data_IF_248050424375
#
_entry.id   IF_248050424375
#
_cell.length_a   1.000
_cell.length_b   1.000
_cell.length_c   1.000
_cell.angle_alpha   90.00
_cell.angle_beta   90.00
_cell.angle_gamma   90.00
#
_symmetry.space_group_name_H-M   'P 1'
#
loop_
_entity.id
_entity.type
_entity.pdbx_description
1 polymer ?
#
# COMPACT_ATOMS: atom_id res chain seq x y z
N UNK A 1 -18.46 14.71 -19.37
CA UNK A 1 -18.51 14.54 -17.11
C UNK A 1 -17.03 13.83 -17.69
N UNK A 2 -15.99 13.65 -17.08
CA UNK A 2 -14.97 12.31 -16.92
C UNK A 2 -15.70 12.11 -15.64
N UNK A 3 -16.14 10.62 -15.65
CA UNK A 3 -16.08 9.62 -14.94
C UNK A 3 -14.94 9.38 -13.64
N UNK A 4 -14.60 10.64 -13.21
CA UNK A 4 -13.56 10.29 -12.00
C UNK A 4 -13.69 8.83 -11.29
N UNK A 5 -12.91 8.35 -11.45
CA UNK A 5 -13.23 6.89 -10.87
C UNK A 5 -11.77 7.05 -9.88
N UNK A 6 -12.47 6.18 -8.25
CA UNK A 6 -11.49 5.94 -7.59
C UNK A 6 -10.22 4.98 -7.79
N UNK A 7 -9.17 5.62 -7.79
CA UNK A 7 -7.65 5.01 -8.08
C UNK A 7 -6.88 5.05 -7.28
N UNK A 8 -5.76 4.61 -6.99
CA UNK A 8 -4.28 4.23 -6.70
C UNK A 8 -3.64 5.87 -6.85
N UNK A 9 -3.09 7.00 -5.67
CA UNK A 9 -2.84 7.92 -5.63
C UNK A 9 -1.28 7.67 -5.53
N UNK A 10 -1.02 6.46 -5.52
CA UNK A 10 0.82 6.23 -5.52
C UNK A 10 1.00 5.70 -6.75
N UNK A 11 2.58 4.68 -6.96
CA UNK A 11 2.82 3.53 -7.48
C UNK A 11 3.80 2.85 -6.60
N UNK A 12 2.75 1.73 -6.65
CA UNK A 12 3.22 1.00 -5.43
C UNK A 12 3.76 -0.55 -6.28
N UNK A 13 5.35 -1.11 -5.95
CA UNK A 13 5.75 -2.29 -6.38
C UNK A 13 4.66 -3.43 -5.88
N UNK A 14 4.36 -4.38 -6.93
CA UNK A 14 3.30 -5.37 -7.36
C UNK A 14 2.46 -4.99 -6.97
N UNK A 15 1.84 -3.99 -7.41
CA UNK A 15 0.38 -3.34 -8.28
C UNK A 15 -0.18 -4.60 -8.78
N UNK A 16 -1.22 -4.89 -8.52
CA UNK A 16 -1.72 -6.18 -8.69
C UNK A 16 -2.80 -5.78 -10.12
N UNK A 17 -2.99 -4.84 -10.84
CA UNK A 17 -3.77 -4.23 -12.08
C UNK A 17 -3.64 -5.51 -12.95
N UNK A 18 -2.51 -6.02 -13.58
CA UNK A 18 -2.78 -7.28 -14.51
C UNK A 18 -3.56 -8.10 -13.65
N UNK A 19 -3.61 -8.47 -12.93
CA UNK A 19 -3.94 -9.85 -11.86
C UNK A 19 -5.93 -9.52 -11.57
N UNK A 20 -6.28 -8.47 -11.96
CA UNK A 20 -7.59 -8.07 -11.62
C UNK A 20 -8.63 -8.80 -11.91
N UNK A 21 -8.62 -9.33 -13.18
CA UNK A 21 -9.40 -9.94 -13.51
C UNK A 21 -9.42 -11.61 -13.16
N UNK A 22 -8.27 -12.56 -12.98
CA UNK A 22 -8.41 -13.58 -12.22
C UNK A 22 -8.38 -13.32 -10.88
N UNK A 23 -8.22 -11.94 -10.06
CA UNK A 23 -8.56 -11.74 -8.71
C UNK A 23 -10.24 -11.98 -8.47
N UNK A 24 -11.03 -11.30 -9.80
CA UNK A 24 -12.50 -11.11 -10.07
C UNK A 24 -13.19 -12.50 -10.38
N UNK A 25 -12.30 -13.11 -10.98
CA UNK A 25 -13.09 -14.84 -11.30
C UNK A 25 -13.24 -15.80 -10.32
N UNK A 26 -11.78 -16.12 -8.93
CA UNK A 26 -11.83 -16.34 -8.28
C UNK A 26 -11.88 -16.35 -6.95
N UNK A 27 -12.85 -14.89 -6.70
CA UNK A 27 -13.07 -14.21 -5.37
C UNK A 27 -14.68 -14.87 -5.27
N UNK A 28 -14.62 -14.53 -4.03
CA UNK A 28 -16.36 -15.86 -3.37
C UNK A 28 -17.22 -14.26 -3.82
N UNK A 29 -18.32 -14.95 -5.00
CA UNK A 29 -19.49 -14.33 -5.24
C UNK A 29 -20.15 -13.30 -4.65
N UNK A 30 -20.17 -13.50 -3.22
CA UNK A 30 -20.36 -12.90 -1.82
C UNK A 30 -19.93 -13.21 -0.85
N UNK A 31 -19.97 -12.16 -0.02
CA UNK A 31 -18.74 -12.10 1.26
C UNK A 31 -19.56 -10.54 2.27
N UNK A 32 -19.27 -10.96 3.15
CA UNK A 32 -19.76 -9.21 4.50
C UNK A 32 -18.92 -8.90 4.38
N UNK A 33 -17.79 -8.83 5.15
CA UNK A 33 -16.72 -8.02 5.17
C UNK A 33 -15.74 -7.97 4.85
N UNK A 34 -14.56 -7.15 4.01
CA UNK A 34 -13.43 -7.37 2.95
C UNK A 34 -12.15 -6.83 3.98
N UNK A 35 -11.28 -7.73 3.79
CA UNK A 35 -9.84 -6.96 4.64
C UNK A 35 -8.92 -7.46 3.98
N UNK A 36 -8.03 -6.48 3.91
CA UNK A 36 -6.86 -6.17 2.80
C UNK A 36 -5.21 -6.15 3.70
N UNK A 37 -5.47 -7.19 4.53
CA UNK A 37 -4.24 -6.39 5.25
C UNK A 37 -2.57 -5.99 5.33
N UNK A 38 -2.41 -6.40 3.53
CA UNK A 38 -1.25 -5.51 2.98
C UNK A 38 -1.83 -4.75 1.51
N UNK A 39 -2.56 -3.51 1.88
CA UNK A 39 -3.25 -2.91 1.03
C UNK A 39 -2.05 -2.17 -0.18
N UNK A 40 -1.22 -1.99 0.57
CA UNK A 40 0.17 -1.17 -0.49
C UNK A 40 -0.92 0.11 -1.38
N UNK A 41 -0.70 -0.14 -2.53
CA UNK A 41 -1.07 1.57 -3.71
C UNK A 41 -2.93 0.92 -3.50
N UNK A 42 -3.39 0.37 -3.17
CA UNK A 42 -4.61 0.07 -3.20
C UNK A 42 -5.68 -0.45 -4.41
N UNK A 43 -4.33 -1.00 -5.44
CA UNK A 43 -4.96 -1.73 -6.52
C UNK A 43 -6.45 -2.60 -6.57
N UNK A 44 -6.26 -3.46 -5.82
CA UNK A 44 -7.20 -4.37 -5.32
C UNK A 44 -8.46 -3.80 -4.83
N UNK A 45 -8.32 -3.46 -3.66
CA UNK A 45 -9.04 -2.18 -2.68
C UNK A 45 -10.55 -1.36 -3.84
N UNK A 46 -9.05 -0.44 -4.63
CA UNK A 46 -9.88 0.64 -5.23
C UNK A 46 -10.70 0.06 -6.57
N UNK A 47 -10.55 -1.21 -7.36
CA UNK A 47 -11.18 -1.75 -8.06
C UNK A 47 -12.22 -2.17 -7.78
N UNK A 48 -12.36 -3.14 -6.54
CA UNK A 48 -13.50 -3.72 -6.42
C UNK A 48 -14.36 -3.27 -5.41
N UNK A 49 -14.08 -1.86 -4.72
CA UNK A 49 -14.99 -0.93 -3.68
C UNK A 49 -15.75 -1.73 -2.64
N UNK A 50 -15.29 -2.64 -1.97
CA UNK A 50 -16.06 -3.46 -0.77
C UNK A 50 -16.91 -2.37 -0.09
N UNK A 51 -18.13 -2.84 0.38
CA UNK A 51 -18.58 -1.55 0.69
C UNK A 51 -17.96 -1.79 2.10
N UNK A 52 -17.85 -2.58 2.72
CA UNK A 52 -17.05 -3.03 4.17
C UNK A 52 -15.96 -3.14 3.81
N UNK A 53 -15.03 -2.57 4.21
CA UNK A 53 -13.82 -2.64 4.26
C UNK A 53 -13.09 -2.30 5.45
N UNK A 54 -11.47 -3.33 5.68
CA UNK A 54 -10.63 -2.90 6.41
C UNK A 54 -9.50 -3.31 5.83
N UNK A 55 -8.56 -2.15 5.45
CA UNK A 55 -7.52 -1.81 5.04
C UNK A 55 -6.13 -1.60 5.34
N UNK A 56 -5.01 -2.15 5.82
CA UNK A 56 -3.63 -1.84 6.85
C UNK A 56 -2.95 -2.07 5.32
N UNK A 57 -1.75 -1.79 6.83
CA UNK A 57 -0.33 -1.57 5.78
C UNK A 57 0.93 -1.44 7.59
N UNK A 58 2.08 -1.96 7.28
CA UNK A 58 3.14 -1.83 8.23
C UNK A 58 3.93 -0.73 8.00
N UNK A 59 3.46 0.06 6.75
CA UNK A 59 3.89 1.52 6.43
C UNK A 59 3.35 2.49 6.65
N UNK A 60 3.51 3.17 7.99
CA UNK A 60 2.89 4.09 8.43
C UNK A 60 3.05 5.13 7.65
N UNK A 61 3.73 5.79 6.70
CA UNK A 61 3.87 7.11 6.02
C UNK A 61 2.56 6.41 4.89
N UNK A 62 2.55 5.29 4.17
CA UNK A 62 1.38 5.25 3.65
C UNK A 62 0.10 4.96 4.19
N UNK A 63 0.12 4.70 5.17
CA UNK A 63 -1.60 4.87 5.50
C UNK A 63 -1.65 6.21 6.41
N UNK A 64 -0.71 7.34 6.51
CA UNK A 64 -0.96 8.60 7.08
C UNK A 64 -1.44 8.92 5.70
N UNK A 65 -0.56 8.59 4.46
CA UNK A 65 -1.27 9.20 3.16
C UNK A 65 -2.67 8.76 3.11
N UNK A 66 -3.37 7.48 3.35
CA UNK A 66 -4.55 7.17 2.83
C UNK A 66 -5.62 7.75 4.19
N UNK A 67 -5.09 8.24 5.27
CA UNK A 67 -5.93 8.61 6.38
C UNK A 67 -5.67 10.23 6.20
N UNK A 68 -5.07 11.10 5.64
CA UNK A 68 -5.30 12.33 5.29
C UNK A 68 -5.70 12.81 3.63
N UNK A 69 -5.87 11.72 3.22
CA UNK A 69 -6.94 11.50 1.70
C UNK A 69 -8.32 11.45 2.41
N UNK A 70 -8.43 10.62 3.47
CA UNK A 70 -9.65 10.43 3.58
C UNK A 70 -10.17 11.79 4.72
N UNK A 71 -9.67 12.02 5.66
CA UNK A 71 -10.00 12.68 6.17
C UNK A 71 -9.76 14.78 5.72
N UNK A 72 -9.01 14.89 5.07
CA UNK A 72 -8.40 16.08 4.82
C UNK A 72 -8.43 16.35 3.41
N UNK A 73 -9.16 16.10 2.52
CA UNK A 73 -8.63 15.87 1.14
C UNK A 73 -8.44 17.31 0.46
N UNK A 74 -9.10 18.44 1.16
CA UNK A 74 -8.37 19.28 0.04
C UNK A 74 -7.48 20.24 0.98
N UNK A 75 -7.10 19.93 2.03
CA UNK A 75 -5.46 20.56 2.70
C UNK A 75 -4.56 19.82 2.05
N UNK A 76 -4.77 17.92 2.18
CA UNK A 76 -3.97 17.16 1.41
C UNK A 76 -3.50 17.60 0.05
N UNK A 77 -4.18 17.80 -0.81
CA UNK A 77 -4.67 18.65 -2.50
C UNK A 77 -3.57 19.91 -2.64
N UNK A 78 -4.03 20.94 -1.67
CA UNK A 78 -3.22 21.86 -1.74
C UNK A 78 -1.83 21.70 -1.16
N UNK A 79 -1.59 20.87 -0.07
CA UNK A 79 -0.03 20.77 -0.02
C UNK A 79 0.74 20.18 -1.18
N UNK A 80 -0.13 18.89 -1.77
CA UNK A 80 0.65 18.76 -3.17
C UNK A 80 1.12 19.13 -4.43
N UNK A 81 -0.12 19.96 -4.62
CA UNK A 81 0.23 21.48 -5.28
C UNK A 81 0.96 22.21 -5.59
N UNK A 82 0.96 22.68 -4.05
CA UNK A 82 2.20 23.25 -3.96
C UNK A 82 3.87 23.26 -4.09
N UNK A 83 3.68 21.83 -3.71
CA UNK A 83 4.98 20.93 -4.13
C UNK A 83 5.00 21.02 -5.30
N UNK A 84 3.86 20.64 -6.39
CA UNK A 84 4.40 20.64 -7.60
C UNK A 84 4.80 21.77 -8.23
N UNK A 85 4.03 22.93 -7.67
CA UNK A 85 4.09 24.15 -8.54
C UNK A 85 5.70 24.88 -7.97
N UNK A 86 6.34 24.49 -7.36
CA UNK A 86 7.55 24.78 -6.35
C UNK A 86 8.82 23.90 -7.22
N UNK A 87 8.34 23.02 -8.09
CA UNK A 87 9.45 22.04 -8.46
C UNK A 87 10.26 22.72 -10.23
N UNK A 88 9.19 23.65 -10.53
CA UNK A 88 10.14 24.39 -11.93
C UNK A 88 11.54 24.62 -12.51
N UNK A 89 11.76 25.29 -10.83
CA UNK A 89 13.01 26.12 -11.21
C UNK A 89 14.18 25.39 -11.61
N UNK A 90 14.31 23.85 -10.40
CA UNK A 90 15.71 23.15 -10.35
C UNK A 90 14.70 21.76 -10.17
N UNK A 91 14.15 21.12 -10.43
CA UNK A 91 13.48 19.81 -10.42
C UNK A 91 14.12 18.93 -9.01
N UNK A 92 15.70 18.69 -9.89
CA UNK A 92 16.56 17.64 -9.32
C UNK A 92 17.14 18.12 -7.98
N UNK A 93 17.48 19.38 -7.40
CA UNK A 93 17.75 20.42 -5.97
C UNK A 93 16.60 20.17 -5.50
N UNK A 94 15.58 20.29 -5.78
CA UNK A 94 14.35 20.68 -5.21
C UNK A 94 13.68 19.15 -4.61
N UNK A 95 13.61 18.17 -5.39
CA UNK A 95 13.20 17.17 -5.15
C UNK A 95 14.19 16.49 -4.02
N UNK A 96 15.92 16.25 -4.58
CA UNK A 96 16.05 16.12 -2.75
C UNK A 96 16.44 16.67 -1.46
N UNK A 97 16.10 18.12 -1.37
CA UNK A 97 15.60 18.71 -0.79
C UNK A 97 14.57 18.47 -0.11
N UNK A 98 13.36 18.08 -0.74
CA UNK A 98 12.10 17.49 0.08
C UNK A 98 11.99 16.19 0.76
N UNK A 99 13.38 14.90 -0.33
CA UNK A 99 13.39 13.89 0.38
C UNK A 99 13.80 14.01 1.80
N UNK A 100 14.90 15.15 1.88
CA UNK A 100 15.83 15.01 3.33
C UNK A 100 14.45 15.51 4.55
N UNK A 101 13.36 16.45 4.11
CA UNK A 101 12.43 17.24 5.02
C UNK A 101 11.63 15.68 5.13
N UNK A 102 11.11 14.96 4.29
CA UNK A 102 10.42 14.20 4.02
C UNK A 102 11.07 13.20 5.43
N UNK A 103 12.60 12.78 4.95
CA UNK A 103 13.21 11.70 6.22
C UNK A 103 12.96 12.43 7.39
N UNK A 104 13.18 13.45 7.51
CA UNK A 104 13.41 14.11 9.03
C UNK A 104 12.18 14.46 9.78
N UNK A 105 11.05 14.49 9.09
CA UNK A 105 9.48 14.09 9.79
C UNK A 105 9.25 12.89 10.07
N UNK A 106 10.04 11.68 9.39
CA UNK A 106 9.22 10.28 8.97
C UNK A 106 10.42 10.04 10.95
N UNK A 107 12.11 10.74 10.92
CA UNK A 107 12.21 10.56 12.12
C UNK A 107 11.86 10.81 13.76
N UNK A 108 10.80 11.92 13.05
CA UNK A 108 9.97 12.62 14.51
C UNK A 108 8.89 12.25 14.43
N UNK A 109 7.96 10.87 13.29
CA UNK A 109 7.00 10.59 13.76
C UNK A 109 5.93 11.69 13.54
N UNK A 110 6.32 12.67 12.67
CA UNK A 110 5.08 13.51 12.28
C UNK A 110 4.40 13.08 11.30
N UNK A 111 3.31 12.32 11.50
CA UNK A 111 2.03 12.07 10.38
C UNK A 111 0.94 12.67 10.82
N UNK A 112 1.11 13.98 9.66
CA UNK A 112 0.22 14.80 9.06
C UNK A 112 0.29 14.99 7.96
N UNK A 113 -0.68 16.42 7.10
CA UNK A 113 -1.05 16.28 5.89
C UNK A 113 0.32 16.63 5.21
N UNK A 114 1.65 17.42 5.59
CA UNK A 114 2.70 17.76 5.00
C UNK A 114 3.53 16.87 4.94
N UNK A 115 3.41 15.11 5.84
CA UNK A 115 4.31 14.48 5.82
C UNK A 115 3.35 13.07 4.21
N UNK A 116 1.94 13.33 4.29
CA UNK A 116 1.18 12.60 3.49
C UNK A 116 1.87 13.35 1.64
N UNK A 117 1.78 14.38 1.64
CA UNK A 117 2.02 15.35 0.55
C UNK A 117 3.61 15.03 0.10
N UNK A 118 4.25 15.08 1.21
CA UNK A 118 5.74 14.85 0.87
C UNK A 118 5.99 13.46 0.37
N UNK A 119 4.81 12.45 1.03
CA UNK A 119 5.22 11.12 0.48
C UNK A 119 4.82 10.76 -0.99
N UNK A 120 3.85 11.23 -1.22
CA UNK A 120 3.25 10.91 -2.16
C UNK A 120 3.77 11.95 -3.69
N UNK A 121 4.37 12.96 -3.11
CA UNK A 121 5.17 14.07 -3.93
C UNK A 121 6.33 13.17 -4.79
N UNK A 122 6.75 12.62 -3.43
CA UNK A 122 8.32 11.79 -3.80
C UNK A 122 8.26 10.36 -4.62
N UNK A 123 7.25 9.73 -4.17
CA UNK A 123 6.80 8.64 -4.79
C UNK A 123 6.40 8.52 -6.27
N UNK A 124 5.56 10.18 -6.55
CA UNK A 124 5.56 10.04 -7.93
C UNK A 124 6.68 10.55 -8.72
N UNK A 125 7.33 11.05 -7.97
CA UNK A 125 9.00 11.83 -9.13
C UNK A 125 10.42 11.10 -8.62
N UNK A 126 10.00 10.28 -8.09
CA UNK A 126 11.18 8.90 -7.94
C UNK A 126 11.44 7.79 -8.83
N UNK A 127 12.66 7.40 -9.13
CA UNK A 127 12.93 6.40 -9.91
C UNK A 127 11.92 5.31 -10.15
N UNK A 128 10.67 5.06 -10.73
CA UNK A 128 10.23 3.80 -11.29
C UNK A 128 8.73 4.05 -9.86
N UNK A 129 9.13 5.15 -9.54
CA UNK A 129 7.59 4.85 -7.97
C UNK A 129 8.30 3.71 -7.46
N UNK A 130 8.93 4.04 -7.50
CA UNK A 130 9.98 2.63 -5.69
C UNK A 130 9.92 3.15 -4.46
N UNK A 131 9.36 2.63 -3.25
CA UNK A 131 9.37 3.02 -1.98
C UNK A 131 10.91 2.13 -1.63
N UNK A 132 11.39 2.52 -1.63
CA UNK A 132 12.77 1.98 -0.66
C UNK A 132 12.95 2.98 0.77
N UNK A 133 13.67 2.15 1.29
CA UNK A 133 14.54 2.97 2.68
C UNK A 133 15.89 2.17 2.38
N UNK A 134 16.56 2.72 3.32
CA UNK A 134 18.30 2.41 3.66
C UNK A 134 18.07 1.73 4.93
N UNK A 135 19.23 1.00 5.38
CA UNK A 135 19.37 0.50 6.58
C UNK A 135 19.02 0.99 7.87
N UNK A 136 18.80 2.41 7.71
CA UNK A 136 18.24 3.55 9.22
C UNK A 136 16.53 3.46 8.84
N UNK A 137 16.30 2.81 7.64
CA UNK A 137 14.80 3.48 7.54
C UNK A 137 14.43 4.74 6.85
N UNK A 138 15.75 5.46 6.61
CA UNK A 138 15.25 6.62 5.59
C UNK A 138 14.92 6.16 4.03
N UNK A 139 14.03 6.96 3.31
CA UNK A 139 13.91 6.65 2.18
C UNK A 139 15.06 6.90 0.92
N UNK A 140 15.69 6.30 -0.24
CA UNK A 140 16.53 6.80 -0.74
C UNK A 140 16.65 6.83 -2.08
N UNK A 141 15.40 6.44 -3.27
CA UNK A 141 15.27 6.25 -3.94
C UNK A 141 15.54 7.77 -5.05
N UNK A 142 16.51 7.75 -6.00
CA UNK A 142 16.68 8.74 -6.67
C UNK A 142 15.45 9.55 -7.46
N UNK A 143 16.10 10.76 -7.90
CA UNK A 143 14.84 11.39 -8.53
C UNK A 143 14.68 10.87 -10.32
N UNK A 144 13.73 11.01 -10.94
CA UNK A 144 13.08 10.11 -11.85
C UNK A 144 13.45 11.37 -13.35
N UNK A 145 13.94 13.05 -13.13
CA UNK A 145 13.84 14.07 -14.00
C UNK A 145 12.06 14.09 -14.72
N UNK A 146 10.95 13.45 -13.97
CA UNK A 146 9.72 13.34 -14.46
C UNK A 146 9.32 15.10 -13.67
N UNK A 147 8.66 15.89 -14.71
CA UNK A 147 7.57 17.75 -14.53
C UNK A 147 6.34 16.66 -14.12
N UNK A 148 5.63 15.94 -13.88
CA UNK A 148 4.08 15.93 -13.79
C UNK A 148 3.40 16.06 -12.74
N UNK A 149 2.18 16.26 -13.11
CA UNK A 149 1.34 16.37 -11.71
C UNK A 149 1.17 15.15 -10.79
N UNK A 150 1.58 15.53 -9.32
CA UNK A 150 1.78 14.52 -9.02
C UNK A 150 -0.03 13.81 -8.23
N UNK A 151 -0.84 14.46 -8.26
CA UNK A 151 -2.17 13.78 -8.19
C UNK A 151 -3.24 14.36 -9.23
N UNK A 152 -4.01 13.64 -9.40
CA UNK A 152 -5.46 14.14 -9.83
C UNK A 152 -6.82 14.39 -8.93
N UNK A 153 -6.76 15.72 -8.93
CA UNK A 153 -8.26 15.89 -8.12
C UNK A 153 -9.27 15.53 -8.02
N UNK A 154 -9.31 15.53 -8.73
CA UNK A 154 -11.04 14.25 -8.87
C UNK A 154 -10.77 12.62 -8.52
N UNK A 155 -10.06 12.19 -8.76
CA UNK A 155 -9.23 10.78 -8.52
C UNK A 155 -9.34 11.01 -6.88
N UNK A 156 -8.50 12.08 -6.76
CA UNK A 156 -8.43 12.47 -5.10
C UNK A 156 -9.70 12.87 -4.14
N UNK A 157 -10.75 13.31 -5.14
CA UNK A 157 -11.77 13.50 -4.39
C UNK A 157 -12.74 12.21 -3.91
N UNK A 158 -12.39 11.25 -5.17
CA UNK A 158 -14.04 10.31 -5.19
C UNK A 158 -12.91 8.96 -4.52
N UNK A 159 -11.35 8.56 -4.55
CA UNK A 159 -11.29 7.75 -3.48
C UNK A 159 -11.25 8.77 -2.00
N UNK A 160 -11.26 9.80 -1.72
CA UNK A 160 -11.73 10.43 -0.30
C UNK A 160 -12.99 9.78 0.21
N UNK A 161 -14.29 10.39 -0.69
CA UNK A 161 -15.47 9.78 -0.63
C UNK A 161 -15.75 8.45 -0.73
N UNK A 162 -14.91 7.69 -1.02
CA UNK A 162 -15.04 5.97 -1.19
C UNK A 162 -14.35 5.98 0.32
N UNK A 163 -12.70 6.06 1.29
CA UNK A 163 -12.23 5.62 1.79
C UNK A 163 -13.18 6.34 3.48
N UNK A 164 -14.13 7.11 3.68
CA UNK A 164 -15.26 7.15 4.35
C UNK A 164 -15.90 6.53 4.88
N UNK A 165 -15.84 4.73 4.05
CA UNK A 165 -16.82 4.53 4.44
C UNK A 165 -15.41 2.85 5.01
N UNK A 166 -14.45 3.04 4.48
CA UNK A 166 -13.39 2.27 4.47
C UNK A 166 -12.70 2.06 6.37
N UNK A 167 -12.03 1.08 6.97
CA UNK A 167 -11.93 1.15 8.20
C UNK A 167 -10.13 1.19 7.83
N UNK A 168 -9.22 1.99 8.26
CA UNK A 168 -7.97 2.35 7.99
C UNK A 168 -7.20 2.34 9.23
N UNK A 169 -6.64 1.17 8.93
CA UNK A 169 -5.60 1.00 10.39
C UNK A 169 -3.85 0.91 9.85
N UNK A 170 -2.71 0.81 10.86
CA UNK A 170 -1.74 0.76 10.65
C UNK A 170 -1.14 -0.34 11.38
N UNK A 171 0.00 -1.27 11.14
CA UNK A 171 0.26 -2.26 11.79
C UNK A 171 0.65 -3.86 11.28
N UNK A 172 0.44 -4.37 12.36
CA UNK A 172 0.74 -6.19 12.03
C UNK A 172 -0.13 -6.53 10.83
N UNK A 173 -0.26 -7.59 10.37
CA UNK A 173 -1.04 -8.42 9.57
C UNK A 173 -2.27 -9.17 10.46
N UNK A 174 -1.74 -9.49 11.97
CA UNK A 174 -2.55 -10.29 12.88
C UNK A 174 -3.75 -9.79 13.53
N UNK A 175 -2.96 -8.30 13.29
CA UNK A 175 -3.63 -7.50 14.32
C UNK A 175 -5.02 -6.77 13.50
N UNK A 176 -4.56 -6.96 12.01
CA UNK A 176 -5.73 -6.43 11.07
C UNK A 176 -6.36 -7.39 10.96
N UNK A 177 -6.18 -8.46 10.56
CA UNK A 177 -7.58 -9.85 10.68
C UNK A 177 -8.04 -10.05 12.30
N UNK A 178 -7.46 -9.81 13.49
CA UNK A 178 -8.35 -10.87 14.53
C UNK A 178 -9.80 -10.58 14.43
N UNK A 179 -10.34 -9.67 14.01
CA UNK A 179 -11.89 -9.94 14.06
C UNK A 179 -12.71 -10.22 12.63
N UNK A 180 -11.94 -10.62 11.87
CA UNK A 180 -11.94 -11.11 10.20
C UNK A 180 -13.47 -12.40 11.23
N UNK A 181 -14.19 -13.21 10.44
CA UNK A 181 -14.87 -14.29 11.03
C UNK A 181 -16.10 -15.19 9.60
N UNK A 182 -16.65 -15.99 9.93
CA UNK A 182 -17.54 -16.40 9.10
C UNK A 182 -17.96 -15.72 7.70
N UNK A 183 -17.65 -15.62 6.39
CA UNK A 183 -18.17 -15.52 5.16
C UNK A 183 -17.44 -14.14 5.10
N UNK A 184 -16.26 -13.62 5.83
CA UNK A 184 -15.88 -12.36 5.13
C UNK A 184 -14.96 -12.60 4.26
N UNK A 185 -14.23 -12.01 3.07
CA UNK A 185 -13.27 -11.93 2.59
C UNK A 185 -12.01 -11.46 2.54
N UNK A 186 -11.11 -12.17 2.64
CA UNK A 186 -9.76 -11.55 3.04
C UNK A 186 -8.73 -11.96 1.80
N UNK A 187 -8.19 -10.24 1.67
CA UNK A 187 -7.03 -10.59 0.52
C UNK A 187 -6.05 -10.14 0.55
N UNK A 188 -4.83 -11.34 0.52
CA UNK A 188 -3.47 -11.14 1.36
C UNK A 188 -2.93 -11.18 -0.16
N UNK A 189 -1.82 -10.22 -0.08
CA UNK A 189 -1.06 -9.80 -1.05
C UNK A 189 0.17 -9.25 -0.56
N UNK A 190 1.19 -10.18 0.39
CA UNK A 190 1.99 -10.07 1.07
C UNK A 190 3.21 -9.93 0.42
N UNK A 191 4.35 -9.48 0.78
CA UNK A 191 5.86 -9.14 0.00
C UNK A 191 5.83 -10.55 -0.03
N UNK A 192 6.66 -10.85 -1.43
CA UNK A 192 6.84 -12.34 -2.15
C UNK A 192 7.88 -13.19 -1.92
N UNK A 193 7.67 -14.39 -1.82
CA UNK A 193 8.84 -15.10 -1.25
C UNK A 193 10.18 -15.37 -2.29
N UNK A 194 10.96 -14.70 -2.03
CA UNK A 194 12.17 -14.45 -3.21
C UNK A 194 12.20 -15.78 -4.04
N UNK A 195 12.23 -15.71 -5.62
CA UNK A 195 12.64 -17.14 -6.20
C UNK A 195 14.05 -17.88 -6.52
N UNK A 196 14.93 -17.06 -5.57
CA UNK A 196 16.33 -17.89 -5.21
C UNK A 196 16.88 -18.07 -3.88
N UNK A 197 16.54 -19.53 -2.97
CA UNK A 197 16.69 -19.24 -2.27
C UNK A 197 18.28 -18.45 -1.46
N UNK A 198 19.17 -18.29 -1.98
CA UNK A 198 20.31 -17.22 -1.35
C UNK A 198 19.88 -16.40 -1.37
N UNK A 199 18.86 -15.91 -1.70
CA UNK A 199 18.28 -14.19 -1.89
C UNK A 199 17.71 -14.12 -0.21
N UNK A 200 17.24 -14.81 0.52
CA UNK A 200 16.45 -14.92 1.54
C UNK A 200 17.42 -13.83 2.58
N UNK A 201 18.52 -14.11 2.10
CA UNK A 201 19.45 -12.99 3.64
C UNK A 201 19.55 -11.31 2.93
N UNK A 202 19.15 -11.12 1.49
CA UNK A 202 18.68 -9.85 1.51
C UNK A 202 17.41 -9.66 1.47
N UNK A 203 16.69 -10.51 1.72
CA UNK A 203 15.20 -10.19 1.88
C UNK A 203 14.98 -10.12 3.41
N UNK A 204 15.69 -10.60 4.21
CA UNK A 204 15.42 -10.01 5.58
C UNK A 204 16.07 -8.75 6.17
N UNK A 205 16.53 -7.91 4.90
CA UNK A 205 16.76 -6.60 5.43
C UNK A 205 15.48 -5.71 4.92
N UNK A 206 13.99 -6.45 4.38
CA UNK A 206 13.33 -5.78 3.78
C UNK A 206 12.36 -5.83 4.55
N UNK A 207 12.22 -7.05 6.11
CA UNK A 207 11.35 -6.88 6.94
C UNK A 207 10.40 -8.00 7.32
N UNK A 208 10.03 -8.90 5.80
CA UNK A 208 9.46 -10.07 5.86
C UNK A 208 9.59 -11.26 5.57
N UNK A 209 10.75 -11.88 6.78
CA UNK A 209 11.06 -12.62 6.53
C UNK A 209 10.86 -14.03 6.30
N UNK A 210 11.43 -15.39 6.45
CA UNK A 210 10.67 -16.94 6.76
C UNK A 210 9.93 -16.64 7.67
N UNK A 211 10.05 -16.34 8.84
CA UNK A 211 8.99 -16.26 10.13
C UNK A 211 8.02 -15.54 10.12
N UNK A 212 8.33 -14.58 9.49
CA UNK A 212 6.55 -13.55 8.64
C UNK A 212 6.13 -14.61 7.99
N UNK A 213 6.40 -14.95 7.23
CA UNK A 213 5.60 -16.31 6.32
C UNK A 213 5.12 -17.35 6.81
N UNK A 214 5.87 -17.80 7.32
CA UNK A 214 5.05 -18.93 8.74
C UNK A 214 4.22 -18.22 9.29
N UNK A 215 4.09 -17.32 10.14
CA UNK A 215 3.25 -17.13 10.68
C UNK A 215 1.59 -16.58 10.03
N UNK A 216 2.34 -15.85 8.59
CA UNK A 216 0.98 -15.86 7.93
C UNK A 216 0.51 -17.15 7.46
N UNK A 217 1.26 -18.00 7.23
CA UNK A 217 0.17 -19.08 6.80
C UNK A 217 -0.97 -19.63 7.89
N UNK A 218 0.25 -19.89 9.35
CA UNK A 218 -0.77 -19.89 10.68
C UNK A 218 -2.02 -19.11 10.29
N UNK A 219 -1.94 -17.78 10.02
CA UNK A 219 -3.03 -17.28 9.61
C UNK A 219 -4.14 -17.40 9.03
N UNK A 220 -3.54 -17.61 8.00
CA UNK A 220 -4.27 -18.01 6.81
C UNK A 220 -5.60 -19.73 7.21
N UNK A 221 -4.87 -20.77 7.94
CA UNK A 221 -5.35 -21.39 8.12
C UNK A 221 -6.16 -21.41 9.39
N UNK A 222 -6.22 -20.40 10.19
CA UNK A 222 -6.65 -19.99 11.36
C UNK A 222 -8.07 -19.30 10.20
N UNK A 223 -7.99 -18.51 9.67
CA UNK A 223 -8.77 -17.54 8.79
C UNK A 223 -9.80 -18.78 8.63
N UNK A 224 -9.00 -19.71 7.88
CA UNK A 224 -10.15 -20.90 6.87
C UNK A 224 -11.15 -21.67 7.61
N UNK A 225 -10.27 -22.05 9.20
CA UNK A 225 -10.72 -22.63 9.86
C UNK A 225 -12.44 -21.63 10.76
N UNK A 226 -12.03 -20.37 10.67
CA UNK A 226 -13.25 -19.51 11.27
C UNK A 226 -14.26 -19.37 9.94
N UNK A 227 -14.26 -19.94 8.84
CA UNK A 227 -15.11 -19.57 7.52
C UNK A 227 -14.77 -18.10 7.24
N UNK A 228 -13.80 -17.62 6.83
CA UNK A 228 -13.44 -16.98 6.24
C UNK A 228 -13.25 -17.04 4.57
N UNK A 229 -13.41 -16.70 3.47
CA UNK A 229 -12.75 -16.86 2.13
C UNK A 229 -11.44 -15.89 2.26
N UNK A 230 -10.33 -16.85 2.05
CA UNK A 230 -9.11 -16.33 1.88
C UNK A 230 -8.70 -16.72 0.45
N UNK A 231 -7.92 -15.30 -0.16
CA UNK A 231 -7.10 -15.42 -1.14
C UNK A 231 -5.64 -14.88 -1.20
N UNK A 232 -5.24 -15.66 -1.54
CA UNK A 232 -3.28 -15.85 -1.38
C UNK A 232 -2.53 -14.96 -3.13
N UNK A 233 -1.86 -14.46 -2.76
CA UNK A 233 -0.70 -14.11 -3.87
C UNK A 233 0.66 -14.38 -3.45
N UNK A 234 1.54 -15.16 -4.64
CA UNK A 234 2.85 -15.24 -4.15
C UNK A 234 3.32 -15.80 -5.20
N UNK A 235 5.27 -15.97 -5.46
CA UNK A 235 5.82 -16.89 -6.21
C UNK A 235 4.92 -18.33 -6.00
N UNK A 236 5.26 -19.51 -6.92
CA UNK A 236 5.47 -20.26 -7.03
C UNK A 236 6.84 -20.89 -6.47
N UNK A 237 7.53 -20.42 -5.18
CA UNK A 237 8.48 -21.69 -4.99
C UNK A 237 8.49 -22.79 -3.68
N UNK A 238 9.61 -23.35 -3.57
CA UNK A 238 9.15 -24.17 -2.28
C UNK A 238 8.69 -23.95 -1.15
N UNK A 239 9.47 -23.03 -0.70
CA UNK A 239 8.74 -22.42 1.13
C UNK A 239 7.29 -22.21 0.68
N UNK A 240 6.66 -21.33 -0.71
CA UNK A 240 5.29 -21.53 -0.63
C UNK A 240 4.26 -22.67 -0.70
N UNK A 241 4.85 -23.71 -1.18
CA UNK A 241 4.17 -24.68 -1.29
C UNK A 241 4.14 -25.76 -0.05
N UNK A 242 5.98 -25.91 0.35
CA UNK A 242 5.15 -26.32 1.79
C UNK A 242 4.24 -25.56 2.54
N UNK A 243 4.24 -24.33 2.64
CA UNK A 243 3.20 -23.74 3.66
C UNK A 243 1.70 -24.03 3.26
N UNK A 244 1.26 -23.80 1.79
CA UNK A 244 -0.12 -23.84 2.17
C UNK A 244 -0.45 -24.48 0.97
N UNK A 245 0.57 -25.61 0.26
CA UNK A 245 0.49 -27.00 -0.32
C UNK A 245 -0.48 -28.21 -0.13
N UNK A 246 -1.61 -27.81 1.01
CA UNK A 246 -1.92 -29.44 2.06
C UNK A 246 -3.30 -28.91 1.33
#
# INVERSE_FOLDING_TARGET
MSNSSVAPFVKWAGGKRQLIPQIKERMPKQYKDYYEPFVGGGAVTFELLPANALINDINKALINAYKQICNAPKAFMKAVNKLDEEMWEDGKKYYYSLREHYNDKLMKAEYDVELAALFVFINKHCFNGLYRVNGKGLFNVPYNNSRRTSVDEEAIMATSKYLQGVTIIDGDFEVACKDAKKGDFVFIDSPYAPLNPTSFESYTKEGFDIESHKRLAKLYDELTARGCYCMLTNHNTELINELYGN
#
